data_IF_367536077732
#
_entry.id   IF_367536077732
#
_cell.length_a   1.000
_cell.length_b   1.000
_cell.length_c   1.000
_cell.angle_alpha   90.00
_cell.angle_beta   90.00
_cell.angle_gamma   90.00
#
_symmetry.space_group_name_H-M   'P 1'
#
loop_
_entity.id
_entity.type
_entity.pdbx_description
1 polymer ?
#
# COMPACT_ATOMS: atom_id res chain seq x y z
N UNK A 1 -55.18 10.35 12.82
CA UNK A 1 -53.86 9.12 13.39
C UNK A 1 -53.12 8.95 12.25
N UNK A 2 -51.83 9.70 12.62
CA UNK A 2 -50.59 9.77 12.04
C UNK A 2 -49.81 8.96 12.85
N UNK A 3 -49.72 7.63 12.12
CA UNK A 3 -48.68 6.08 11.73
C UNK A 3 -47.13 6.99 11.60
N UNK A 4 -46.45 7.22 12.82
CA UNK A 4 -45.45 7.73 12.56
C UNK A 4 -44.42 6.03 12.41
N UNK A 5 -43.96 6.06 11.17
CA UNK A 5 -43.07 4.95 10.90
C UNK A 5 -41.51 5.79 11.62
N UNK A 6 -41.41 5.33 13.05
CA UNK A 6 -40.31 5.55 13.09
C UNK A 6 -39.31 4.67 12.00
N UNK A 7 -38.33 5.21 11.45
CA UNK A 7 -37.52 4.55 10.48
C UNK A 7 -36.75 4.63 11.79
N UNK A 8 -35.87 3.40 12.83
CA UNK A 8 -35.09 2.78 13.21
C UNK A 8 -33.75 3.10 11.70
N UNK A 9 -33.29 4.02 12.08
CA UNK A 9 -32.01 4.13 10.98
C UNK A 9 -31.02 3.22 11.90
N UNK A 10 -30.75 1.66 11.56
CA UNK A 10 -29.25 0.54 12.40
C UNK A 10 -28.85 1.50 11.86
N UNK A 11 -27.63 2.23 12.54
CA UNK A 11 -26.65 2.83 12.97
C UNK A 11 -25.92 1.40 13.07
N UNK A 12 -25.33 1.49 11.74
CA UNK A 12 -24.17 0.13 11.64
C UNK A 12 -23.01 1.07 12.40
N UNK A 13 -22.89 0.36 13.66
CA UNK A 13 -21.97 0.09 14.69
C UNK A 13 -20.76 -0.22 14.60
N UNK A 14 -19.72 0.66 14.50
CA UNK A 14 -18.54 -0.03 14.63
C UNK A 14 -18.09 -0.98 14.98
N UNK A 15 -17.25 -2.01 14.52
CA UNK A 15 -16.58 -2.96 15.19
C UNK A 15 -15.83 -2.74 16.37
N UNK A 16 -15.72 -2.87 17.83
CA UNK A 16 -14.44 -2.54 19.05
C UNK A 16 -13.48 -3.06 18.95
N UNK A 17 -12.00 -2.34 18.51
CA UNK A 17 -10.94 -3.08 18.42
C UNK A 17 -10.46 -4.28 19.20
N UNK A 18 -11.02 -4.84 20.11
CA UNK A 18 -10.44 -6.45 20.60
C UNK A 18 -11.13 -7.29 20.16
N UNK A 19 -12.36 -6.87 18.62
CA UNK A 19 -12.46 -8.02 17.76
C UNK A 19 -11.67 -8.68 16.65
N UNK A 20 -12.05 -10.01 16.40
CA UNK A 20 -11.05 -10.15 15.53
C UNK A 20 -11.00 -9.99 14.39
N UNK A 21 -12.12 -8.71 13.28
CA UNK A 21 -12.81 -8.11 12.40
C UNK A 21 -11.97 -6.39 12.82
N UNK A 22 -12.51 -5.60 14.13
CA UNK A 22 -11.76 -4.75 14.42
C UNK A 22 -10.08 -4.74 14.44
N UNK A 23 -9.54 -5.73 15.20
CA UNK A 23 -8.12 -5.83 15.03
C UNK A 23 -7.48 -5.86 13.71
N UNK A 24 -8.01 -6.59 12.49
CA UNK A 24 -7.79 -7.34 11.36
C UNK A 24 -8.06 -5.75 10.63
N UNK A 25 -9.36 -4.83 10.59
CA UNK A 25 -8.90 -3.88 10.19
C UNK A 25 -8.51 -2.69 10.52
N UNK A 26 -7.94 -2.65 11.48
CA UNK A 26 -6.98 -1.51 11.98
C UNK A 26 -5.48 -2.25 11.17
N UNK A 27 -5.08 -2.99 10.98
CA UNK A 27 -3.88 -3.54 10.90
C UNK A 27 -3.48 -3.61 9.36
N UNK A 28 -4.36 -3.68 8.41
CA UNK A 28 -5.16 -3.16 6.91
C UNK A 28 -5.15 -1.71 7.17
N UNK A 29 -5.55 -1.41 7.64
CA UNK A 29 -5.87 0.27 7.64
C UNK A 29 -4.16 0.54 7.99
N UNK A 30 -3.80 0.37 8.84
CA UNK A 30 -2.15 0.77 9.70
C UNK A 30 -1.08 0.34 8.08
N UNK A 31 -1.16 -0.84 7.41
CA UNK A 31 -0.80 -1.30 5.99
C UNK A 31 -0.73 -0.43 4.96
N UNK A 32 -2.09 0.27 4.83
CA UNK A 32 -2.66 1.06 4.00
C UNK A 32 -1.46 2.62 4.14
N UNK A 33 -1.40 2.77 5.67
CA UNK A 33 -0.74 3.76 5.56
C UNK A 33 0.65 3.93 5.66
N UNK A 34 0.97 2.46 6.17
CA UNK A 34 2.74 2.43 5.78
C UNK A 34 2.93 2.10 4.03
N UNK A 35 1.94 1.75 3.41
CA UNK A 35 1.99 1.99 1.86
C UNK A 35 2.20 3.29 1.14
N UNK A 36 1.18 4.16 1.82
CA UNK A 36 1.41 6.03 1.58
C UNK A 36 2.69 6.38 1.82
N UNK A 37 3.64 6.10 2.96
CA UNK A 37 4.56 6.68 3.67
C UNK A 37 5.75 6.01 2.44
N UNK A 38 5.40 5.02 2.39
CA UNK A 38 6.56 4.58 1.44
C UNK A 38 6.48 5.27 0.03
N UNK A 39 5.53 5.46 -0.47
CA UNK A 39 5.23 6.06 -2.14
C UNK A 39 5.87 7.56 -1.54
N UNK A 40 5.52 8.31 0.04
CA UNK A 40 6.16 9.84 0.00
C UNK A 40 7.64 9.49 -0.06
N UNK A 41 7.99 8.67 0.59
CA UNK A 41 9.71 8.24 0.71
C UNK A 41 9.85 8.11 -0.60
N UNK A 42 9.29 7.13 -1.72
CA UNK A 42 10.12 6.99 -2.50
C UNK A 42 9.93 8.62 -3.74
N UNK A 43 9.02 9.24 -3.49
CA UNK A 43 8.86 10.63 -4.46
C UNK A 43 9.76 11.42 -3.93
N UNK A 44 10.02 12.15 -2.51
CA UNK A 44 10.63 12.68 -2.22
C UNK A 44 12.17 12.33 -2.23
N UNK A 45 12.60 11.37 -2.38
CA UNK A 45 13.81 10.54 -2.70
C UNK A 45 14.33 10.77 -4.23
N UNK A 46 13.13 10.75 -4.92
CA UNK A 46 13.36 10.87 -6.42
C UNK A 46 14.14 12.29 -6.63
N UNK A 47 13.29 13.39 -5.89
CA UNK A 47 14.07 14.54 -6.12
C UNK A 47 14.99 15.04 -5.27
N UNK A 48 15.64 14.67 -4.16
CA UNK A 48 16.88 14.97 -3.15
C UNK A 48 17.68 13.58 -3.16
N UNK A 49 17.84 13.18 -3.84
CA UNK A 49 18.88 11.84 -3.95
C UNK A 49 19.34 10.98 -5.00
N UNK A 50 19.07 12.03 -5.95
CA UNK A 50 19.13 11.19 -7.59
C UNK A 50 18.64 10.25 -8.33
N UNK A 51 17.02 10.10 -8.05
CA UNK A 51 16.50 9.09 -8.69
C UNK A 51 16.41 7.57 -8.21
N UNK A 52 17.64 7.05 -8.03
CA UNK A 52 17.89 5.75 -8.26
C UNK A 52 18.31 5.70 -6.10
N UNK A 53 18.48 6.23 -5.40
CA UNK A 53 19.07 5.93 -4.21
C UNK A 53 18.42 5.23 -3.36
N UNK A 54 17.19 4.83 -3.87
CA UNK A 54 16.23 4.14 -2.43
C UNK A 54 16.22 3.00 -3.03
N UNK A 55 17.65 2.06 -1.99
CA UNK A 55 18.05 0.64 -2.46
C UNK A 55 18.50 0.51 -3.18
N UNK A 56 18.61 1.48 -4.31
CA UNK A 56 19.77 1.22 -5.63
C UNK A 56 20.80 1.47 -6.11
N UNK A 57 21.69 0.78 -5.08
CA UNK A 57 23.03 1.24 -5.53
C UNK A 57 23.73 1.09 -7.01
N UNK A 58 23.26 0.68 -7.55
CA UNK A 58 23.67 0.40 -9.06
C UNK A 58 23.18 0.04 -10.68
N UNK A 59 23.00 0.27 -11.37
CA UNK A 59 22.53 -0.90 -12.05
C UNK A 59 24.24 -0.74 -13.50
N UNK A 60 23.95 -2.46 -12.97
CA UNK A 60 25.27 -3.01 -14.45
C UNK A 60 26.63 -2.39 -14.37
N UNK A 61 26.51 -1.98 -13.12
CA UNK A 61 27.80 -1.01 -13.17
C UNK A 61 27.97 0.00 -12.79
N UNK A 62 27.05 0.98 -13.22
CA UNK A 62 26.84 2.57 -13.77
C UNK A 62 26.10 2.90 -11.89
N UNK A 63 26.13 3.99 -12.22
CA UNK A 63 25.61 5.21 -11.13
C UNK A 63 24.74 6.04 -11.82
N UNK A 64 23.88 6.80 -11.18
CA UNK A 64 22.83 7.44 -11.52
C UNK A 64 23.61 8.43 -12.31
N UNK A 65 24.64 8.75 -12.08
CA UNK A 65 26.18 10.14 -12.91
C UNK A 65 26.27 9.86 -14.11
N UNK A 66 26.21 8.59 -14.40
CA UNK A 66 26.85 7.62 -15.90
C UNK A 66 25.78 8.00 -16.77
N UNK A 67 24.46 8.14 -16.31
CA UNK A 67 23.18 7.77 -17.49
C UNK A 67 23.47 9.33 -18.10
N UNK A 68 23.11 9.10 -19.32
CA UNK A 68 22.50 10.01 -20.07
C UNK A 68 21.23 11.02 -19.46
N UNK A 69 21.38 12.20 -19.51
CA UNK A 69 20.41 13.13 -18.90
C UNK A 69 18.93 12.88 -19.34
N UNK A 70 18.49 12.39 -20.56
CA UNK A 70 17.57 12.39 -20.82
C UNK A 70 17.22 10.59 -20.32
N UNK A 71 17.55 9.94 -20.48
CA UNK A 71 17.41 8.63 -19.82
C UNK A 71 17.48 8.93 -18.16
N UNK A 72 17.97 9.48 -17.69
CA UNK A 72 18.13 9.73 -16.41
C UNK A 72 16.64 10.08 -15.63
N UNK A 73 16.16 11.46 -16.88
CA UNK A 73 14.74 12.26 -16.40
C UNK A 73 13.84 10.89 -17.06
N UNK A 74 13.44 10.51 -17.83
CA UNK A 74 12.44 9.12 -18.20
C UNK A 74 12.90 8.29 -17.11
N UNK A 75 13.86 8.04 -15.90
CA UNK A 75 13.61 6.86 -14.94
C UNK A 75 13.05 7.61 -13.85
N UNK A 76 13.54 8.94 -13.81
CA UNK A 76 12.81 9.99 -12.55
C UNK A 76 11.62 10.43 -13.06
N UNK A 77 10.93 10.49 -13.98
CA UNK A 77 9.44 10.04 -14.22
C UNK A 77 8.31 9.11 -13.85
N UNK A 78 9.20 7.79 -14.25
CA UNK A 78 8.72 6.69 -14.07
C UNK A 78 8.58 6.15 -12.43
N UNK A 79 9.93 6.66 -11.89
CA UNK A 79 9.81 6.47 -10.25
C UNK A 79 8.75 7.71 -9.91
N UNK A 80 8.40 8.72 -10.48
CA UNK A 80 7.12 9.59 -9.92
C UNK A 80 5.87 8.80 -10.15
N UNK A 81 6.02 8.63 -11.20
CA UNK A 81 4.35 7.79 -11.46
C UNK A 81 3.98 6.71 -10.31
N UNK A 82 5.09 5.54 -10.16
CA UNK A 82 5.57 4.35 -9.54
C UNK A 82 4.65 5.03 -8.69
N UNK A 83 5.87 6.30 -7.57
CA UNK A 83 5.55 6.93 -6.28
C UNK A 83 3.74 7.13 -5.90
N UNK A 84 3.04 7.44 -6.95
CA UNK A 84 1.66 8.04 -7.36
C UNK A 84 0.85 6.78 -7.25
N UNK A 85 1.30 5.67 -8.26
CA UNK A 85 0.36 4.73 -7.84
C UNK A 85 0.45 3.73 -6.44
N UNK A 86 1.77 3.73 -5.62
CA UNK A 86 1.94 3.48 -4.19
C UNK A 86 1.28 4.39 -3.60
N UNK A 87 0.99 5.47 -3.28
CA UNK A 87 0.05 6.34 -2.60
C UNK A 87 -0.87 6.56 -2.56
N UNK A 88 -1.92 6.59 -4.06
CA UNK A 88 -2.98 5.84 -4.33
C UNK A 88 -3.67 4.76 -3.71
N UNK A 89 -3.26 3.52 -3.80
CA UNK A 89 -3.10 2.76 -3.60
C UNK A 89 -3.19 2.24 -1.68
N UNK A 90 -2.36 2.92 -1.42
CA UNK A 90 -2.49 2.81 0.22
C UNK A 90 -3.43 3.81 0.57
N UNK A 91 -4.24 4.75 -0.09
CA UNK A 91 -5.26 5.53 -0.03
C UNK A 91 -6.64 4.57 0.29
N UNK A 92 -6.41 3.58 -1.01
CA UNK A 92 -8.00 3.02 -0.96
C UNK A 92 -8.00 1.78 0.05
N UNK A 93 -6.47 1.08 0.34
CA UNK A 93 -6.67 0.30 1.47
C UNK A 93 -7.14 0.57 2.68
N UNK A 94 -6.13 2.25 2.83
CA UNK A 94 -6.67 2.45 3.65
C UNK A 94 -8.36 2.88 4.51
N UNK A 95 -8.42 3.28 3.40
CA UNK A 95 -10.34 4.05 3.40
C UNK A 95 -11.08 2.54 2.96
N UNK A 96 -10.72 2.01 2.46
CA UNK A 96 -12.24 0.61 2.47
C UNK A 96 -11.50 -0.04 3.57
N UNK A 97 -10.51 0.05 4.22
CA UNK A 97 -10.44 -0.69 5.94
C UNK A 97 -11.25 -0.15 6.96
N UNK A 98 -10.69 1.26 7.08
CA UNK A 98 -11.51 1.82 8.04
C UNK A 98 -12.86 2.08 7.65
N UNK A 99 -13.52 2.65 6.30
CA UNK A 99 -14.99 3.19 6.49
C UNK A 99 -15.59 1.63 6.12
N UNK A 100 -15.25 0.73 5.42
CA UNK A 100 -15.97 -0.42 4.62
C UNK A 100 -16.07 -1.59 5.58
N UNK A 101 -14.19 -2.63 6.01
CA UNK A 101 -13.97 -3.52 6.35
C UNK A 101 -15.01 -3.64 8.04
N UNK A 102 -14.27 -2.53 8.40
CA UNK A 102 -14.81 -2.06 9.93
C UNK A 102 -16.18 -1.87 10.71
N UNK A 103 -17.27 -1.98 8.88
CA UNK A 103 -18.74 -2.04 8.94
C UNK A 103 -19.06 -3.24 8.39
N UNK A 104 -18.40 -4.45 8.42
CA UNK A 104 -18.49 -6.05 8.13
C UNK A 104 -19.01 -5.71 6.40
N UNK A 105 -18.41 -4.95 6.13
CA UNK A 105 -18.75 -4.76 4.44
C UNK A 105 -18.10 -5.98 3.47
N UNK A 106 -18.20 -7.40 3.01
CA UNK A 106 -17.52 -7.54 2.11
C UNK A 106 -17.09 -7.41 0.74
N UNK A 107 -17.63 -6.37 0.63
CA UNK A 107 -17.08 -5.72 -0.85
C UNK A 107 -15.98 -4.68 -0.72
N UNK A 108 -15.64 -4.49 0.51
CA UNK A 108 -14.36 -3.41 0.82
C UNK A 108 -13.38 -4.02 1.58
N UNK A 109 -13.47 -5.52 2.08
CA UNK A 109 -12.38 -6.48 2.06
C UNK A 109 -11.75 -6.81 0.79
N UNK A 110 -12.73 -7.63 0.31
CA UNK A 110 -12.52 -7.92 -1.22
C UNK A 110 -11.67 -7.04 -2.07
N UNK A 111 -12.23 -6.20 -2.07
CA UNK A 111 -11.83 -4.71 -3.14
C UNK A 111 -10.00 -4.24 -2.40
N UNK A 112 -10.03 -4.19 -1.14
CA UNK A 112 -8.70 -3.57 -0.66
C UNK A 112 -7.48 -4.85 -1.01
N UNK A 113 -8.14 -6.11 -0.87
CA UNK A 113 -7.63 -7.80 -1.31
C UNK A 113 -6.87 -7.52 -2.53
N UNK A 114 -7.70 -7.10 -3.46
CA UNK A 114 -7.24 -7.23 -4.88
C UNK A 114 -6.21 -6.05 -5.08
N UNK A 115 -6.57 -4.75 -4.93
CA UNK A 115 -5.93 -3.85 -5.11
C UNK A 115 -4.71 -4.05 -4.50
N UNK A 116 -4.23 -4.19 -3.47
CA UNK A 116 -3.04 -4.44 -2.71
C UNK A 116 -2.42 -6.12 -3.39
N UNK A 117 -2.89 -6.71 -3.46
CA UNK A 117 -2.75 -7.81 -3.85
C UNK A 117 -1.90 -7.59 -5.60
N UNK A 118 -2.86 -7.48 -6.59
CA UNK A 118 -2.52 -7.15 -7.83
C UNK A 118 -1.07 -5.90 -8.39
N UNK A 119 -1.37 -4.98 -7.39
CA UNK A 119 0.09 -4.25 -7.05
C UNK A 119 1.43 -5.15 -7.08
N UNK A 120 1.10 -6.04 -5.74
CA UNK A 120 2.58 -6.27 -5.21
C UNK A 120 2.61 -7.34 -6.44
N UNK A 121 2.16 -8.50 -7.07
CA UNK A 121 2.25 -9.65 -7.87
C UNK A 121 2.64 -8.99 -9.42
N UNK A 122 2.55 -7.65 -9.47
CA UNK A 122 2.94 -7.24 -10.55
C UNK A 122 4.13 -6.73 -10.37
N UNK A 123 4.68 -6.16 -9.79
CA UNK A 123 5.77 -5.16 -9.49
C UNK A 123 7.14 -6.22 -8.56
N UNK A 124 6.78 -6.93 -7.36
CA UNK A 124 7.83 -7.83 -6.77
C UNK A 124 8.43 -8.89 -7.84
N UNK A 125 8.02 -9.45 -9.06
CA UNK A 125 8.76 -10.21 -9.62
C UNK A 125 10.14 -9.65 -10.19
N UNK A 126 9.65 -8.45 -11.13
CA UNK A 126 10.98 -7.98 -11.58
C UNK A 126 12.05 -7.69 -10.78
N UNK A 127 11.99 -7.49 -9.26
CA UNK A 127 13.19 -7.42 -8.14
C UNK A 127 14.10 -8.56 -7.91
N UNK A 128 13.42 -9.94 -9.00
CA UNK A 128 13.95 -11.13 -8.28
C UNK A 128 14.45 -12.01 -10.21
N UNK A 129 14.24 -11.03 -10.71
CA UNK A 129 14.63 -11.47 -12.26
C UNK A 129 15.82 -11.22 -12.57
N UNK A 130 16.83 -10.65 -11.96
CA UNK A 130 18.00 -10.27 -12.24
C UNK A 130 18.55 -8.77 -12.73
N UNK A 131 19.44 -8.31 -13.03
CA UNK A 131 19.59 -6.89 -13.94
C UNK A 131 20.11 -5.52 -13.70
N UNK A 132 19.18 -5.89 -11.79
CA UNK A 132 19.93 -4.65 -10.95
C UNK A 132 20.35 -4.89 -9.69
N UNK A 133 21.33 -4.39 -8.83
CA UNK A 133 21.55 -5.19 -7.86
C UNK A 133 20.94 -3.82 -7.05
N UNK A 134 19.82 -3.88 -5.80
CA UNK A 134 19.11 -3.52 -4.92
C UNK A 134 19.66 -3.72 -3.32
N UNK A 135 19.60 -3.00 -2.26
CA UNK A 135 19.56 -3.04 -0.71
C UNK A 135 17.92 -3.53 -0.54
N UNK A 136 17.94 -5.22 0.00
CA UNK A 136 16.99 -5.77 0.64
C UNK A 136 16.42 -5.20 1.73
N UNK A 137 17.55 -4.47 2.33
CA UNK A 137 16.64 -3.73 3.87
C UNK A 137 16.00 -2.31 3.72
N UNK A 138 16.45 -1.39 2.97
CA UNK A 138 16.25 -0.24 2.36
C UNK A 138 15.40 -0.18 1.34
N UNK A 139 15.43 -0.90 0.15
CA UNK A 139 14.44 -1.23 -0.79
C UNK A 139 12.96 -1.57 -0.66
N UNK A 140 13.04 -3.04 -0.19
CA UNK A 140 12.19 -4.19 -0.29
C UNK A 140 11.84 -4.19 1.12
N UNK A 141 12.54 -3.79 2.47
CA UNK A 141 12.14 -3.89 3.58
C UNK A 141 11.09 -3.61 4.03
N UNK A 142 10.76 -2.24 4.05
CA UNK A 142 9.56 -1.31 4.11
C UNK A 142 8.12 -2.17 3.73
N UNK A 143 8.41 -2.40 2.40
CA UNK A 143 7.09 -3.05 1.55
C UNK A 143 6.79 -4.08 1.93
N UNK A 144 7.82 -5.30 2.15
CA UNK A 144 7.67 -6.47 2.89
C UNK A 144 6.82 -6.58 4.53
N UNK A 145 7.29 -5.53 5.46
CA UNK A 145 6.86 -5.41 6.50
C UNK A 145 5.45 -5.10 6.09
N UNK A 146 5.14 -4.13 5.59
CA UNK A 146 3.61 -3.74 5.14
C UNK A 146 2.67 -4.68 4.98
N UNK A 147 3.54 -5.11 3.65
CA UNK A 147 2.71 -6.60 3.09
C UNK A 147 2.30 -7.94 4.38
N UNK A 148 3.26 -8.08 5.48
CA UNK A 148 3.01 -9.07 6.50
C UNK A 148 1.89 -8.48 7.37
N UNK A 149 1.82 -7.44 7.83
CA UNK A 149 1.00 -6.41 8.71
C UNK A 149 -0.53 -6.73 8.06
N UNK A 150 -0.27 -6.26 6.37
CA UNK A 150 -1.74 -6.06 5.60
C UNK A 150 -2.26 -7.66 5.57
N UNK A 151 -1.82 -8.76 5.77
CA UNK A 151 -1.80 -10.26 5.30
C UNK A 151 -2.01 -11.02 6.86
N UNK A 152 -1.48 -10.71 8.00
CA UNK A 152 -2.28 -10.69 9.07
C UNK A 152 -3.87 -9.86 9.58
N UNK A 153 -3.45 -8.86 9.14
CA UNK A 153 -5.23 -7.94 9.13
C UNK A 153 -6.08 -8.74 7.91
N UNK A 154 -5.86 -8.79 6.90
CA UNK A 154 -6.72 -9.70 6.44
C UNK A 154 -7.53 -10.79 6.34
N UNK A 155 -6.67 -11.95 7.14
CA UNK A 155 -7.12 -13.06 7.82
C UNK A 155 -7.77 -12.78 9.18
N UNK A 156 -7.36 -11.78 9.71
CA UNK A 156 -8.44 -11.43 11.24
C UNK A 156 -9.40 -10.97 10.81
N UNK A 157 -9.51 -9.39 9.81
CA UNK A 157 -10.93 -9.21 9.00
C UNK A 157 -11.94 -10.13 8.66
N UNK A 158 -11.24 -10.98 7.93
CA UNK A 158 -12.00 -12.07 7.12
C UNK A 158 -12.56 -13.43 8.10
N UNK A 159 -11.86 -13.30 9.56
CA UNK A 159 -12.50 -14.55 10.53
C UNK A 159 -13.75 -13.70 11.35
N UNK A 160 -13.58 -12.14 11.50
CA UNK A 160 -14.63 -11.65 11.95
C UNK A 160 -15.93 -10.89 10.71
N UNK A 161 -15.89 -11.20 9.49
CA UNK A 161 -16.63 -10.84 8.62
C UNK A 161 -18.22 -11.84 8.91
#
# INVERSE_FOLDING_TARGET
>A
MSTEQSVTEKQETQVGFGSALGTGSLLMTLAGIAFIGYGIIFLVLNFIGGGFELGVSHLAGQTPADLDPTVAYYISHLHVATAGFIISTGIAVTALSWFGVRRRQLWAWTTAVVVAVSGLIIALPMHYMGGFAHDWVTHLGPIYLAVIVFVVGVVLAYKGL
#
